data_IF_068914651886
#
_entry.id   IF_068914651886
#
_cell.length_a   1.000
_cell.length_b   1.000
_cell.length_c   1.000
_cell.angle_alpha   90.00
_cell.angle_beta   90.00
_cell.angle_gamma   90.00
#
_symmetry.space_group_name_H-M   'P 1'
#
loop_
_entity.id
_entity.type
_entity.pdbx_description
1 polymer ?
#
# COMPACT_ATOMS: atom_id res chain seq x y z
N UNK A 1 -12.95 33.10 -9.08
CA UNK A 1 -12.39 33.13 -9.59
C UNK A 1 -11.72 32.87 -10.16
N UNK A 2 -10.47 33.05 -10.20
CA UNK A 2 -9.75 33.40 -10.45
C UNK A 2 -8.97 31.42 -9.77
N UNK A 3 -9.40 31.49 -9.13
CA UNK A 3 -8.29 30.70 -8.28
C UNK A 3 -8.07 29.92 -8.72
N UNK A 4 -8.37 29.15 -9.38
CA UNK A 4 -8.55 28.23 -9.85
C UNK A 4 -7.54 27.65 -10.81
N UNK A 5 -6.87 27.74 -11.15
CA UNK A 5 -5.60 28.31 -11.91
C UNK A 5 -4.49 27.11 -11.20
N UNK A 6 -4.21 27.05 -9.44
CA UNK A 6 -3.48 26.99 -9.49
C UNK A 6 -3.58 25.38 -9.55
N UNK A 7 -4.47 24.89 -9.48
CA UNK A 7 -3.91 23.58 -9.36
C UNK A 7 -3.33 23.00 -10.33
N UNK A 8 -3.95 23.12 -11.07
CA UNK A 8 -2.93 22.50 -12.58
C UNK A 8 -1.85 22.50 -12.68
N UNK A 9 -1.10 23.81 -12.19
CA UNK A 9 0.31 23.61 -12.12
C UNK A 9 0.48 22.30 -11.34
N UNK A 10 0.08 21.95 -10.02
CA UNK A 10 1.03 21.41 -9.66
C UNK A 10 1.08 20.11 -10.05
N UNK A 11 0.82 19.48 -11.23
CA UNK A 11 1.25 18.34 -11.54
C UNK A 11 1.83 18.38 -12.35
N UNK A 12 2.46 18.78 -12.68
CA UNK A 12 3.19 19.38 -13.59
C UNK A 12 4.35 18.29 -13.05
N UNK A 13 4.82 18.94 -12.10
CA UNK A 13 6.22 18.70 -11.13
C UNK A 13 6.24 17.07 -11.27
N UNK A 14 5.02 16.38 -11.11
CA UNK A 14 5.23 15.09 -11.01
C UNK A 14 5.67 14.72 -12.13
N UNK A 15 6.10 15.13 -13.03
CA UNK A 15 6.28 14.64 -14.56
C UNK A 15 7.68 14.51 -15.09
N UNK A 16 8.30 15.48 -13.75
CA UNK A 16 9.66 15.75 -14.72
C UNK A 16 10.09 15.17 -13.69
N UNK A 17 10.04 14.37 -13.06
CA UNK A 17 10.51 13.54 -11.97
C UNK A 17 11.36 12.69 -12.87
N UNK A 18 11.41 11.90 -14.34
CA UNK A 18 11.94 11.15 -14.85
C UNK A 18 12.46 10.10 -14.83
N UNK A 19 11.28 9.35 -13.17
CA UNK A 19 11.34 8.11 -12.96
C UNK A 19 9.99 7.52 -13.20
N UNK A 20 10.36 5.74 -13.73
CA UNK A 20 9.20 5.34 -14.74
C UNK A 20 7.69 5.71 -13.60
N UNK A 21 6.64 5.94 -14.38
CA UNK A 21 5.24 6.56 -13.65
C UNK A 21 4.39 4.72 -13.42
N UNK A 22 4.14 4.23 -12.64
CA UNK A 22 3.63 3.34 -12.18
C UNK A 22 1.90 3.73 -12.25
N UNK A 23 1.42 2.82 -13.42
CA UNK A 23 -0.41 2.89 -13.29
C UNK A 23 -0.84 2.95 -11.62
N UNK A 24 -0.19 1.77 -11.03
CA UNK A 24 -0.89 1.84 -9.68
C UNK A 24 -0.44 2.45 -8.55
N UNK A 25 -1.16 2.77 -7.39
CA UNK A 25 -0.43 2.56 -6.64
C UNK A 25 -0.99 1.72 -5.22
N UNK A 26 0.56 1.36 -4.95
CA UNK A 26 0.61 0.27 -3.48
C UNK A 26 0.83 1.52 -2.38
N UNK A 27 0.07 1.37 -1.35
CA UNK A 27 0.23 1.57 0.07
C UNK A 27 -0.05 1.13 1.71
N UNK A 28 1.01 0.36 2.11
CA UNK A 28 0.67 -0.06 3.25
C UNK A 28 1.02 0.59 4.89
N UNK A 29 0.15 1.15 5.13
CA UNK A 29 0.11 2.01 6.63
C UNK A 29 -0.26 1.26 7.77
N UNK A 30 0.89 1.72 8.48
CA UNK A 30 1.06 0.72 10.50
C UNK A 30 -0.18 1.52 10.66
N UNK A 31 -0.88 0.99 12.03
CA UNK A 31 -1.80 1.65 12.79
C UNK A 31 -0.74 2.08 13.98
N UNK A 32 -1.00 3.63 13.92
CA UNK A 32 -0.60 4.21 14.77
C UNK A 32 -0.57 3.92 16.22
N UNK A 33 0.53 4.34 17.06
CA UNK A 33 0.78 4.10 18.33
C UNK A 33 -0.03 5.17 19.18
N UNK A 34 -0.04 5.00 20.73
CA UNK A 34 -0.92 6.27 20.98
C UNK A 34 -0.03 6.73 21.34
N UNK A 35 1.32 6.99 21.05
CA UNK A 35 2.13 7.95 21.38
C UNK A 35 2.31 8.86 20.34
N UNK A 36 1.73 8.71 18.68
CA UNK A 36 1.85 9.89 18.05
C UNK A 36 1.13 10.49 17.87
N UNK A 37 1.55 11.76 17.78
CA UNK A 37 0.53 12.79 17.65
C UNK A 37 -0.30 12.79 16.58
N UNK A 38 -1.22 14.15 16.44
CA UNK A 38 -1.95 14.15 15.40
C UNK A 38 -1.25 14.23 13.93
N UNK A 39 0.05 14.91 13.91
CA UNK A 39 0.55 16.02 12.93
C UNK A 39 1.24 14.38 12.14
N UNK A 40 1.44 13.75 12.99
CA UNK A 40 2.07 12.11 12.22
C UNK A 40 0.99 10.69 11.98
N UNK A 41 -0.15 11.35 12.54
CA UNK A 41 -1.28 10.12 12.29
C UNK A 41 -2.35 10.75 11.82
N UNK A 42 -3.75 9.80 11.68
CA UNK A 42 -4.67 10.07 10.99
C UNK A 42 -6.02 9.34 11.27
N UNK A 43 -7.18 9.64 11.55
CA UNK A 43 -7.79 8.89 11.73
C UNK A 43 -8.98 8.66 10.74
N UNK A 44 -9.32 7.35 10.45
CA UNK A 44 -10.33 7.11 9.13
C UNK A 44 -11.17 5.66 9.60
N UNK A 45 -12.38 5.88 8.82
CA UNK A 45 -12.83 4.92 9.48
C UNK A 45 -13.00 3.79 8.30
N UNK A 46 -12.45 2.77 8.69
CA UNK A 46 -11.81 1.59 7.34
C UNK A 46 -12.41 -0.21 8.38
N UNK A 47 -13.29 -0.74 7.00
CA UNK A 47 -13.92 -2.20 7.71
C UNK A 47 -14.90 -1.70 9.06
N UNK A 48 -15.32 -0.72 8.68
CA UNK A 48 -16.84 -0.87 10.15
C UNK A 48 -16.09 -0.42 10.98
N UNK A 49 -15.09 0.40 11.48
CA UNK A 49 -14.51 0.79 12.61
C UNK A 49 -13.86 1.81 12.04
N UNK A 50 -13.68 2.69 13.32
CA UNK A 50 -12.54 3.65 13.79
C UNK A 50 -11.12 3.25 13.82
N UNK A 51 -10.12 3.65 12.81
CA UNK A 51 -8.83 3.37 12.96
C UNK A 51 -8.00 4.82 12.99
N UNK A 52 -6.70 4.43 13.44
CA UNK A 52 -5.73 5.84 13.66
C UNK A 52 -4.60 5.14 12.56
N UNK A 53 -4.51 5.44 11.83
CA UNK A 53 -3.14 5.12 10.77
C UNK A 53 -1.73 6.33 10.97
N UNK A 54 -0.75 5.70 10.53
CA UNK A 54 0.30 6.61 10.96
C UNK A 54 0.27 7.39 9.01
N UNK A 55 0.31 8.62 8.78
CA UNK A 55 0.49 9.24 7.75
C UNK A 55 0.92 8.73 6.62
N UNK A 56 2.87 8.49 6.99
CA UNK A 56 3.57 8.20 5.67
C UNK A 56 3.61 6.80 5.85
N UNK A 57 3.30 6.34 4.55
CA UNK A 57 3.08 4.36 4.92
C UNK A 57 4.95 4.02 4.95
N UNK A 58 4.51 2.70 5.47
CA UNK A 58 5.53 2.52 5.93
C UNK A 58 6.34 1.22 4.25
N UNK A 59 5.18 1.14 3.60
CA UNK A 59 5.28 0.70 2.01
C UNK A 59 5.08 1.65 0.88
N UNK A 60 5.30 1.66 -0.29
CA UNK A 60 4.87 1.96 -1.10
C UNK A 60 5.21 1.61 -2.49
N UNK A 61 4.44 1.91 -3.33
CA UNK A 61 4.24 0.99 -4.99
C UNK A 61 6.27 1.29 -5.79
N UNK A 62 7.19 1.89 -4.71
CA UNK A 62 8.46 2.23 -5.61
C UNK A 62 9.05 0.54 -4.34
N UNK A 63 7.96 0.30 -3.50
CA UNK A 63 9.22 -1.16 -3.09
C UNK A 63 8.84 -2.09 -3.85
N UNK A 64 7.98 -2.04 -4.49
CA UNK A 64 7.38 -3.00 -5.06
C UNK A 64 8.37 -3.75 -6.22
N UNK A 65 8.76 -5.02 -6.66
CA UNK A 65 9.60 -5.46 -7.92
C UNK A 65 8.51 -6.40 -8.62
N UNK A 66 7.92 -7.42 -7.73
CA UNK A 66 7.18 -8.07 -9.08
C UNK A 66 5.64 -8.78 -8.10
N UNK A 67 4.90 -9.42 -8.93
CA UNK A 67 3.68 -9.41 -8.42
C UNK A 67 2.96 -11.11 -8.26
N UNK A 68 2.59 -12.12 -8.37
CA UNK A 68 1.33 -13.19 -8.60
C UNK A 68 0.41 -13.08 -8.11
N UNK A 69 -0.85 -13.01 -9.19
CA UNK A 69 -1.80 -12.98 -8.73
C UNK A 69 -2.40 -14.54 -8.52
N UNK A 70 -3.47 -14.39 -8.33
CA UNK A 70 -4.94 -15.68 -7.82
C UNK A 70 -6.22 -15.19 -7.70
N UNK A 71 -6.97 -16.03 -8.59
CA UNK A 71 -8.47 -15.85 -7.94
C UNK A 71 -8.87 -16.25 -6.72
N UNK A 72 -9.19 -15.51 -5.90
CA UNK A 72 -9.75 -15.47 -4.05
C UNK A 72 -11.05 -16.67 -4.89
N UNK A 73 -12.12 -16.27 -5.65
CA UNK A 73 -13.66 -16.28 -5.08
C UNK A 73 -14.07 -15.87 -6.67
N UNK A 74 -15.21 -16.40 -7.40
CA UNK A 74 -15.62 -15.77 -8.90
C UNK A 74 -15.50 -14.07 -8.20
N UNK A 75 -15.36 -13.54 -7.46
CA UNK A 75 -16.29 -12.15 -7.73
C UNK A 75 -14.42 -10.83 -7.00
N UNK A 76 -13.17 -11.72 -6.52
CA UNK A 76 -12.26 -11.34 -6.00
C UNK A 76 -11.29 -12.30 -6.15
N UNK A 77 -9.92 -11.26 -6.41
CA UNK A 77 -9.00 -11.54 -6.30
C UNK A 77 -7.81 -11.16 -5.47
N UNK A 78 -6.88 -12.00 -5.46
CA UNK A 78 -6.03 -11.99 -4.35
C UNK A 78 -4.57 -11.45 -5.10
N UNK A 79 -3.05 -11.60 -4.74
CA UNK A 79 -2.18 -11.19 -4.76
C UNK A 79 -0.99 -11.12 -3.60
N UNK A 80 0.46 -11.59 -4.06
CA UNK A 80 1.37 -11.64 -3.49
C UNK A 80 2.37 -10.60 -4.37
N UNK A 81 2.60 -9.35 -3.15
CA UNK A 81 3.74 -8.54 -4.00
C UNK A 81 5.31 -9.08 -3.06
N UNK A 82 5.70 -8.57 -4.09
CA UNK A 82 7.33 -9.24 -4.14
C UNK A 82 8.03 -7.87 -3.70
N UNK A 83 8.59 -7.64 -2.96
CA UNK A 83 9.41 -6.35 -1.79
C UNK A 83 11.17 -6.10 -2.26
N UNK A 84 11.25 -4.81 -2.79
CA UNK A 84 12.60 -5.31 -3.18
C UNK A 84 13.51 -4.89 -1.25
N UNK A 85 14.97 -4.72 -1.41
CA UNK A 85 15.55 -4.97 0.08
C UNK A 85 15.25 -3.95 0.83
N UNK A 86 15.14 -2.74 0.18
CA UNK A 86 14.40 -1.45 1.30
C UNK A 86 12.81 -2.17 1.60
N UNK A 87 12.36 -1.96 1.00
CA UNK A 87 10.75 -2.65 1.36
C UNK A 87 10.73 -3.84 2.20
N UNK A 88 12.07 -5.02 2.25
CA UNK A 88 11.84 -6.11 2.83
C UNK A 88 12.93 -5.52 4.19
N UNK A 89 13.37 -4.88 4.25
CA UNK A 89 13.85 -4.49 5.72
C UNK A 89 12.76 -3.87 6.54
N UNK A 90 12.30 -2.50 5.69
CA UNK A 90 11.33 -2.06 6.24
C UNK A 90 10.13 -2.73 6.86
N UNK A 91 9.98 -3.67 6.35
CA UNK A 91 8.48 -4.75 6.86
C UNK A 91 9.18 -5.72 8.03
N UNK A 92 10.03 -6.42 7.85
CA UNK A 92 11.07 -7.18 8.61
C UNK A 92 11.20 -5.95 9.94
N UNK A 93 11.51 -5.22 10.33
CA UNK A 93 11.69 -4.45 11.50
C UNK A 93 10.03 -4.05 11.76
N UNK A 94 9.26 -3.14 11.19
CA UNK A 94 7.86 -2.85 11.47
C UNK A 94 7.48 -4.72 12.38
N UNK A 95 7.57 -5.54 11.64
CA UNK A 95 7.29 -6.97 12.07
C UNK A 95 7.23 -7.07 13.78
N UNK A 96 8.56 -6.83 13.82
CA UNK A 96 9.06 -7.18 15.18
C UNK A 96 8.97 -5.66 16.06
N UNK A 97 8.62 -4.43 15.53
CA UNK A 97 8.23 -3.53 16.62
C UNK A 97 7.07 -2.93 17.07
N UNK A 98 6.15 -3.65 16.07
CA UNK A 98 4.95 -3.90 16.13
C UNK A 98 3.87 -4.69 16.50
N UNK A 99 4.69 -5.87 17.00
CA UNK A 99 3.87 -7.10 16.82
C UNK A 99 2.80 -6.60 17.72
N UNK A 100 1.63 -7.10 17.09
CA UNK A 100 0.14 -7.05 17.69
C UNK A 100 -0.72 -6.00 17.18
N UNK A 101 0.00 -5.15 16.03
CA UNK A 101 -0.91 -4.37 15.75
C UNK A 101 -1.68 -4.88 14.19
N UNK A 102 -1.58 -3.69 13.61
CA UNK A 102 -2.21 -3.76 11.87
C UNK A 102 -1.65 -3.16 11.01
N UNK A 103 -1.51 -3.56 10.26
CA UNK A 103 -1.21 -2.97 8.68
C UNK A 103 -2.67 -3.09 8.00
N UNK A 104 -2.56 -1.99 7.43
CA UNK A 104 -4.08 -1.32 6.42
C UNK A 104 -3.16 -1.23 4.97
N UNK A 105 -3.59 -2.53 4.19
CA UNK A 105 -2.95 -1.88 2.75
C UNK A 105 -4.11 -1.17 1.79
N UNK A 106 -3.66 -0.15 1.08
CA UNK A 106 -4.66 0.19 0.26
C UNK A 106 -3.96 0.16 -1.15
N UNK A 107 -4.38 -0.07 -2.18
CA UNK A 107 -4.55 -0.02 -3.56
C UNK A 107 -4.97 0.72 -4.30
N UNK A 108 -4.74 1.88 -5.36
CA UNK A 108 -5.58 2.68 -5.75
C UNK A 108 -6.02 3.22 -4.89
N UNK A 109 -6.04 3.94 -4.03
CA UNK A 109 -6.43 5.16 -3.04
C UNK A 109 -7.94 4.52 -2.11
N UNK A 110 -7.64 2.63 -1.99
CA UNK A 110 -8.63 2.47 -2.06
C UNK A 110 -8.33 1.35 -0.73
N UNK A 111 -8.90 1.42 0.37
CA UNK A 111 -8.51 0.18 1.18
C UNK A 111 -9.10 -1.52 1.36
N UNK A 112 -8.27 -2.18 0.90
CA UNK A 112 -8.23 -3.62 0.56
C UNK A 112 -8.18 -4.37 1.45
N UNK A 113 -7.43 -4.40 2.71
CA UNK A 113 -7.70 -5.28 3.83
C UNK A 113 -6.29 -5.05 4.70
N UNK A 114 -6.73 -5.40 6.02
CA UNK A 114 -5.82 -5.12 7.03
C UNK A 114 -5.40 -6.59 7.38
N UNK A 115 -4.11 -6.21 7.49
CA UNK A 115 -3.12 -7.46 7.96
C UNK A 115 -2.64 -7.19 9.27
N UNK A 116 -3.23 -8.47 10.58
CA UNK A 116 -2.31 -8.45 11.82
C UNK A 116 -0.77 -8.82 11.62
N UNK A 117 0.12 -7.95 12.35
CA UNK A 117 1.32 -8.57 12.76
C UNK A 117 1.25 -9.41 14.13
N UNK A 118 1.55 -10.43 13.45
CA UNK A 118 1.59 -11.84 14.30
C UNK A 118 2.80 -12.67 14.46
N UNK A 119 3.71 -12.28 13.61
CA UNK A 119 4.72 -12.79 13.41
C UNK A 119 5.87 -11.95 12.46
N UNK A 120 7.24 -12.43 12.53
CA UNK A 120 7.95 -11.82 12.00
C UNK A 120 7.91 -11.87 10.54
N UNK A 121 7.88 -11.38 9.89
CA UNK A 121 7.88 -11.11 8.29
C UNK A 121 9.32 -10.68 7.50
N UNK A 122 10.26 -11.35 7.12
CA UNK A 122 11.81 -11.40 7.00
C UNK A 122 11.90 -11.94 5.89
N UNK A 123 10.98 -12.01 4.59
CA UNK A 123 10.63 -12.87 3.45
C UNK A 123 10.37 -12.10 2.20
N UNK A 124 9.99 -10.61 2.70
CA UNK A 124 10.06 -9.68 1.93
C UNK A 124 8.74 -9.75 0.96
N UNK A 125 7.65 -10.05 1.44
CA UNK A 125 6.30 -10.34 0.82
C UNK A 125 5.20 -9.97 1.32
N UNK A 126 4.29 -9.43 0.70
CA UNK A 126 2.78 -9.28 1.24
C UNK A 126 2.37 -9.95 0.73
N UNK A 127 1.16 -10.61 1.07
CA UNK A 127 0.08 -11.70 0.73
C UNK A 127 -1.07 -10.79 1.08
N UNK A 128 -2.06 -10.55 -0.37
CA UNK A 128 -3.30 -9.92 0.22
C UNK A 128 -4.55 -11.32 -0.05
N UNK A 129 -4.91 -11.84 0.43
CA UNK A 129 -6.04 -13.04 0.56
C UNK A 129 -7.15 -12.61 -1.14
N UNK A 130 -7.26 -11.57 -0.49
CA UNK A 130 -8.95 -11.33 -1.36
C UNK A 130 -8.80 -9.99 -1.46
N UNK A 131 -10.16 -9.48 -2.10
CA UNK A 131 -10.43 -8.35 -2.08
C UNK A 131 -10.15 -7.35 -3.43
N UNK A 132 -9.33 -7.73 -4.17
CA UNK A 132 -8.84 -6.70 -5.42
C UNK A 132 -9.80 -7.15 -6.96
N UNK A 133 -10.04 -6.10 -7.04
CA UNK A 133 -11.17 -6.54 -8.42
C UNK A 133 -10.49 -7.27 -9.67
N UNK A 134 -11.05 -7.33 -10.71
CA UNK A 134 -10.25 -7.75 -12.04
C UNK A 134 -9.81 -6.29 -12.69
N UNK A 135 -10.57 -5.03 -12.48
CA UNK A 135 -9.71 -4.30 -13.03
C UNK A 135 -8.27 -3.57 -12.00
N UNK A 136 -8.53 -4.14 -10.69
CA UNK A 136 -7.51 -3.78 -10.12
C UNK A 136 -6.18 -4.82 -10.77
N UNK A 137 -6.59 -5.96 -10.73
CA UNK A 137 -5.32 -6.62 -11.35
C UNK A 137 -4.82 -6.17 -13.17
N UNK A 138 -5.96 -5.86 -14.04
CA UNK A 138 -5.58 -5.15 -14.94
C UNK A 138 -4.03 -4.25 -15.13
N UNK A 139 -4.40 -3.28 -13.53
CA UNK A 139 -3.65 -2.24 -13.46
C UNK A 139 -2.07 -2.39 -12.34
N UNK A 140 -2.48 -3.50 -12.39
CA UNK A 140 -1.45 -3.65 -11.41
C UNK A 140 -0.45 -4.64 -12.31
N UNK A 141 -0.70 -5.53 -13.01
CA UNK A 141 -0.09 -6.16 -14.32
C UNK A 141 0.82 -5.37 -15.38
N UNK A 142 -0.20 -4.11 -15.26
CA UNK A 142 0.85 -2.82 -16.51
C UNK A 142 2.42 -2.85 -15.80
N UNK A 143 1.94 -2.73 -14.50
CA UNK A 143 3.39 -2.08 -13.35
C UNK A 143 4.20 -3.51 -13.34
N UNK A 144 3.78 -4.47 -13.08
CA UNK A 144 4.48 -6.21 -12.30
C UNK A 144 4.13 -6.78 -13.28
N UNK A 145 3.96 -6.92 -14.42
CA UNK A 145 3.75 -7.92 -15.69
C UNK A 145 4.59 -9.42 -14.97
N UNK A 146 3.77 -10.60 -14.75
CA UNK A 146 4.05 -11.62 -14.23
C UNK A 146 5.24 -11.89 -14.84
N UNK A 147 6.51 -12.66 -14.15
CA UNK A 147 7.30 -13.56 -14.43
C UNK A 147 6.96 -14.83 -15.25
N UNK A 148 7.72 -14.61 -16.47
CA UNK A 148 7.64 -16.49 -17.20
C UNK A 148 8.55 -17.28 -16.08
#
# INVERSE_FOLDING_TARGET
MKTVALAALFFISAATNGGAKTHSTFRVHVEASASNGAAFSTKLRLFGRDVTIEKVPTLSEKDVTGLRTYRATEETRGALFQLNEHGRLALDSLSVERRGGSLFVFINGRPITELQIDRRVSDGKVYIASGLTANDIELLKKDWPARK
#
